data_IF_697468065308
#
_entry.id   IF_697468065308
#
_cell.length_a   1.000
_cell.length_b   1.000
_cell.length_c   1.000
_cell.angle_alpha   90.00
_cell.angle_beta   90.00
_cell.angle_gamma   90.00
#
_symmetry.space_group_name_H-M   'P 1'
#
loop_
_entity.id
_entity.type
_entity.pdbx_description
1 polymer ?
#
# COMPACT_ATOMS: atom_id res chain seq x y z
N UNK A 1 -16.68 3.27 -25.23
CA UNK A 1 -16.24 3.54 -26.65
C UNK A 1 -15.05 2.50 -26.29
N UNK A 2 -14.08 2.37 -25.69
CA UNK A 2 -12.87 1.54 -25.77
C UNK A 2 -13.36 0.39 -25.64
N UNK A 3 -14.34 -0.62 -25.19
CA UNK A 3 -15.01 -2.00 -25.37
C UNK A 3 -15.15 -2.51 -27.03
N UNK A 4 -15.59 -1.00 -27.42
CA UNK A 4 -16.02 -1.04 -28.88
C UNK A 4 -14.83 -1.59 -29.84
N UNK A 5 -14.00 -0.91 -29.52
CA UNK A 5 -12.71 -0.98 -30.03
C UNK A 5 -11.40 -1.99 -29.91
N UNK A 6 -11.79 -3.19 -28.80
CA UNK A 6 -11.09 -4.10 -27.93
C UNK A 6 -9.89 -3.18 -27.64
N UNK A 7 -9.61 -1.99 -27.28
CA UNK A 7 -8.41 -0.95 -26.95
C UNK A 7 -8.29 -1.41 -25.34
N UNK A 8 -7.47 -2.26 -25.10
CA UNK A 8 -7.03 -2.76 -23.83
C UNK A 8 -7.59 -1.14 -22.52
N UNK A 9 -8.15 -1.65 -21.71
CA UNK A 9 -8.02 -0.32 -20.60
C UNK A 9 -6.65 -0.08 -20.00
N UNK A 10 -6.22 1.09 -20.60
CA UNK A 10 -4.91 1.98 -20.35
C UNK A 10 -4.85 1.95 -19.11
N UNK A 11 -3.80 1.41 -18.19
CA UNK A 11 -3.51 1.55 -16.93
C UNK A 11 -4.35 2.13 -15.71
N UNK A 12 -4.71 1.08 -15.69
CA UNK A 12 -5.37 0.87 -14.38
C UNK A 12 -4.68 0.09 -13.00
N UNK A 13 -4.87 0.28 -11.80
CA UNK A 13 -4.14 -0.85 -10.80
C UNK A 13 -4.01 0.05 -9.55
N UNK A 14 -3.16 -0.91 -8.67
CA UNK A 14 -3.65 0.03 -6.88
C UNK A 14 -2.86 1.18 -6.91
N UNK A 15 -1.82 1.80 -8.03
CA UNK A 15 -1.78 2.79 -7.61
C UNK A 15 -2.92 4.24 -8.19
N UNK A 16 -3.02 3.80 -9.56
CA UNK A 16 -4.14 4.79 -10.47
C UNK A 16 -5.31 4.80 -9.77
N UNK A 17 -6.37 3.42 -9.62
CA UNK A 17 -7.54 3.64 -8.95
C UNK A 17 -7.44 3.68 -7.35
N UNK A 18 -6.65 3.51 -6.75
CA UNK A 18 -6.47 3.32 -5.18
C UNK A 18 -5.61 4.53 -4.24
N UNK A 19 -4.19 4.29 -4.98
CA UNK A 19 -3.58 5.58 -4.26
C UNK A 19 -3.28 6.88 -4.40
N UNK A 20 -3.42 7.01 -5.55
CA UNK A 20 -3.66 8.50 -6.56
C UNK A 20 -4.87 9.34 -5.79
N UNK A 21 -6.10 8.85 -6.01
CA UNK A 21 -6.71 9.62 -5.44
C UNK A 21 -7.09 9.49 -4.08
N UNK A 22 -6.52 8.87 -2.96
CA UNK A 22 -6.23 8.87 -1.38
C UNK A 22 -4.72 9.94 -1.17
N UNK A 23 -3.92 10.05 -2.36
CA UNK A 23 -2.97 11.18 -2.38
C UNK A 23 -3.91 12.43 -2.11
N UNK A 24 -4.58 12.77 -3.22
CA UNK A 24 -4.86 13.82 -3.50
C UNK A 24 -5.95 14.48 -2.38
N UNK A 25 -6.86 13.56 -1.67
CA UNK A 25 -7.23 13.63 -0.63
C UNK A 25 -6.70 14.02 0.87
N UNK A 26 -5.40 13.52 1.31
CA UNK A 26 -4.68 12.88 2.44
C UNK A 26 -3.17 13.26 2.19
N UNK A 27 -2.72 13.50 0.69
CA UNK A 27 -0.83 13.67 0.84
C UNK A 27 -1.22 15.38 1.15
N UNK A 28 0.35 15.58 1.21
CA UNK A 28 1.71 16.40 1.20
C UNK A 28 1.22 17.20 -0.21
N UNK A 29 1.87 18.23 -0.24
CA UNK A 29 1.78 18.48 -1.61
C UNK A 29 3.05 17.94 -1.76
N UNK A 30 4.00 18.04 -1.77
CA UNK A 30 5.55 16.95 -1.99
C UNK A 30 5.16 15.96 -2.12
N UNK A 31 4.36 14.87 -1.71
CA UNK A 31 3.79 13.55 -1.82
C UNK A 31 3.16 13.65 -3.07
N UNK A 32 2.05 14.36 -3.37
CA UNK A 32 1.48 14.64 -4.42
C UNK A 32 2.39 14.92 -5.78
N UNK A 33 3.19 15.82 -5.74
CA UNK A 33 3.90 16.14 -6.94
C UNK A 33 4.98 15.05 -7.08
N UNK A 34 5.57 14.21 -5.78
CA UNK A 34 6.71 13.07 -5.79
C UNK A 34 5.88 12.23 -6.61
N UNK A 35 4.61 11.82 -5.93
CA UNK A 35 4.13 10.42 -6.78
C UNK A 35 3.01 10.47 -7.97
N UNK A 36 2.29 11.43 -8.10
CA UNK A 36 1.13 11.16 -8.89
C UNK A 36 1.64 11.36 -10.26
N UNK A 37 2.10 12.05 -11.27
CA UNK A 37 2.55 12.15 -12.25
C UNK A 37 2.81 10.85 -12.80
N UNK A 38 3.81 10.33 -11.89
CA UNK A 38 4.77 8.89 -12.23
C UNK A 38 3.67 7.71 -12.06
N UNK A 39 2.91 8.00 -11.37
CA UNK A 39 2.01 6.64 -10.93
C UNK A 39 0.87 6.94 -12.55
N UNK A 40 0.65 7.69 -12.90
CA UNK A 40 -0.60 7.69 -14.22
C UNK A 40 0.62 7.74 -15.14
N UNK A 41 1.74 8.25 -15.59
CA UNK A 41 2.57 7.57 -16.52
C UNK A 41 2.62 6.19 -16.22
N UNK A 42 2.67 5.31 -15.61
CA UNK A 42 2.63 3.82 -15.52
C UNK A 42 4.56 3.79 -14.80
N UNK A 43 4.64 5.18 -14.68
CA UNK A 43 6.70 4.52 -14.10
C UNK A 43 6.74 4.34 -12.94
N UNK A 44 6.02 4.41 -12.42
CA UNK A 44 5.58 3.71 -10.79
C UNK A 44 4.56 2.87 -10.71
N UNK A 45 4.73 1.44 -10.48
CA UNK A 45 4.03 0.60 -10.11
C UNK A 45 3.97 0.41 -8.38
N UNK A 46 2.75 0.15 -7.75
CA UNK A 46 2.53 -0.32 -6.64
C UNK A 46 1.51 -0.85 -6.20
N UNK A 47 1.81 -1.44 -4.87
CA UNK A 47 1.28 -2.63 -4.13
C UNK A 47 1.15 -2.42 -3.06
N UNK A 48 -0.17 -2.88 -2.23
CA UNK A 48 -0.87 -2.83 -1.26
C UNK A 48 -0.30 -3.94 -0.04
N UNK A 49 -0.08 -2.76 0.97
CA UNK A 49 0.57 -3.86 1.96
C UNK A 49 -0.09 -3.76 3.31
N UNK A 50 -1.14 -4.51 3.57
CA UNK A 50 -2.29 -4.82 4.44
C UNK A 50 -2.40 -5.87 5.13
N UNK A 51 -2.91 -7.31 4.41
CA UNK A 51 -3.39 -8.03 5.30
C UNK A 51 -1.91 -8.84 5.87
N UNK A 52 -2.04 -9.47 6.68
CA UNK A 52 -1.10 -10.08 7.62
C UNK A 52 -1.47 -11.63 7.98
N UNK A 53 -0.79 -12.86 8.21
CA UNK A 53 -1.24 -14.12 8.48
C UNK A 53 -2.11 -14.01 9.34
N UNK A 54 -2.24 -13.44 10.13
CA UNK A 54 -3.31 -13.37 11.25
C UNK A 54 -4.27 -12.48 11.57
N UNK A 55 -3.76 -11.14 10.23
CA UNK A 55 -4.78 -9.82 10.04
C UNK A 55 -5.30 -9.93 8.62
N UNK A 56 -6.33 -10.53 8.22
CA UNK A 56 -7.29 -10.10 7.87
C UNK A 56 -8.68 -9.15 7.22
N UNK A 57 -9.49 -10.41 7.97
CA UNK A 57 -10.67 -9.70 7.83
C UNK A 57 -10.84 -9.06 9.34
N UNK A 58 -10.42 -9.25 10.05
CA UNK A 58 -9.96 -8.29 11.06
C UNK A 58 -8.43 -7.91 10.86
N UNK A 59 -8.50 -6.97 10.09
CA UNK A 59 -7.23 -6.05 9.79
C UNK A 59 -6.63 -5.08 10.13
N UNK A 60 -7.56 -4.62 11.22
CA UNK A 60 -7.17 -3.69 12.88
C UNK A 60 -6.31 -4.49 13.45
N UNK A 61 -6.24 -5.73 13.69
CA UNK A 61 -5.60 -6.30 14.30
C UNK A 61 -3.95 -6.91 13.97
N UNK A 62 -3.92 -6.24 12.59
CA UNK A 62 -2.07 -5.85 12.16
C UNK A 62 -1.18 -5.72 13.29
N UNK A 63 -0.28 -6.30 13.57
CA UNK A 63 1.36 -6.53 13.65
C UNK A 63 2.30 -5.91 13.54
N UNK A 64 2.49 -5.65 11.89
CA UNK A 64 3.53 -5.16 11.58
C UNK A 64 4.06 -3.71 12.19
N UNK A 65 5.48 -3.48 12.92
CA UNK A 65 5.59 -2.73 13.66
C UNK A 65 6.30 -1.58 13.22
N UNK A 66 5.72 0.17 13.40
CA UNK A 66 7.00 0.98 12.59
C UNK A 66 6.97 1.98 13.94
N UNK A 67 8.43 2.14 14.25
CA UNK A 67 9.18 2.66 14.94
C UNK A 67 9.70 3.94 14.65
N UNK A 68 9.72 5.40 14.98
CA UNK A 68 10.17 6.08 15.02
C UNK A 68 11.42 6.79 15.51
N UNK A 69 12.65 6.43 14.87
CA UNK A 69 13.87 6.61 15.40
C UNK A 69 14.63 7.64 14.79
N UNK A 70 14.85 8.79 15.11
CA UNK A 70 16.04 9.75 14.49
C UNK A 70 15.23 10.02 13.42
N UNK A 71 14.13 10.57 13.40
CA UNK A 71 13.21 11.24 12.14
C UNK A 71 12.81 9.63 10.77
N UNK A 72 13.31 8.55 11.01
CA UNK A 72 12.86 7.65 10.32
C UNK A 72 11.73 6.74 10.88
N UNK A 73 11.25 6.20 9.91
CA UNK A 73 10.24 5.11 10.41
C UNK A 73 11.49 3.57 10.28
N UNK A 74 11.24 2.80 11.19
CA UNK A 74 12.06 1.57 11.20
C UNK A 74 11.18 0.23 11.38
N UNK A 75 10.73 -0.10 10.20
CA UNK A 75 9.44 -1.10 10.32
C UNK A 75 9.59 -2.68 10.16
N UNK A 76 9.41 -3.57 10.92
CA UNK A 76 9.67 -4.92 11.42
C UNK A 76 8.17 -5.73 10.88
N UNK A 77 8.27 -6.54 10.37
CA UNK A 77 6.72 -7.55 10.47
C UNK A 77 6.81 -8.25 9.05
N UNK A 78 5.82 -8.75 8.78
CA UNK A 78 5.12 -9.54 7.33
C UNK A 78 3.89 -8.86 6.71
N UNK A 79 3.65 -9.03 6.01
CA UNK A 79 2.70 -8.84 5.02
C UNK A 79 2.28 -9.88 3.77
N UNK A 80 0.99 -10.40 3.73
CA UNK A 80 0.69 -11.60 2.80
C UNK A 80 -0.18 -10.92 2.21
N UNK A 81 -0.48 -11.67 0.86
CA UNK A 81 -1.43 -11.74 -0.09
C UNK A 81 -1.57 -9.97 -0.90
N UNK A 82 -0.28 -9.50 -0.92
CA UNK A 82 0.08 -8.58 -1.22
C UNK A 82 0.24 -9.05 -3.40
N UNK A 83 -0.36 -8.47 -3.60
CA UNK A 83 -0.87 -8.37 -5.24
C UNK A 83 0.39 -7.68 -6.10
N UNK A 84 0.98 -8.18 -7.33
CA UNK A 84 2.56 -7.34 -7.99
C UNK A 84 3.41 -6.92 -7.28
N UNK A 85 3.67 -7.57 -5.77
CA UNK A 85 4.99 -6.69 -5.05
C UNK A 85 6.09 -6.79 -5.93
N UNK A 86 6.52 -8.03 -5.96
CA UNK A 86 7.64 -8.82 -6.83
C UNK A 86 8.14 -7.68 -8.47
N UNK A 87 7.42 -6.69 -8.95
CA UNK A 87 6.88 -5.99 -10.14
C UNK A 87 6.92 -4.51 -9.45
N UNK A 88 6.25 -4.47 -8.21
CA UNK A 88 6.65 -2.95 -7.83
C UNK A 88 7.80 -2.17 -7.38
N UNK A 89 7.94 -0.50 -7.79
CA UNK A 89 8.82 0.26 -7.08
C UNK A 89 8.36 0.56 -5.89
N UNK A 90 7.14 0.94 -5.27
CA UNK A 90 7.04 1.40 -4.25
C UNK A 90 5.09 0.44 -3.80
N UNK A 91 4.69 0.57 -2.35
CA UNK A 91 4.23 -0.10 -1.52
C UNK A 91 3.53 1.22 -0.85
N UNK A 92 2.20 0.86 -0.36
CA UNK A 92 1.82 1.51 0.28
C UNK A 92 1.07 0.64 0.98
N UNK A 93 1.78 0.76 2.88
CA UNK A 93 1.73 -0.56 3.57
C UNK A 93 0.75 0.52 5.09
N UNK A 94 -0.37 -0.75 5.86
CA UNK A 94 -0.17 -0.37 7.09
C UNK A 94 0.55 -0.84 8.04
N UNK A 95 0.52 0.51 9.14
CA UNK A 95 2.02 -0.54 9.78
C UNK A 95 1.53 -0.19 11.66
N UNK A 96 1.55 -0.91 12.42
CA UNK A 96 1.65 -0.65 14.09
C UNK A 96 2.28 0.52 14.85
N UNK A 97 2.28 1.70 14.79
CA UNK A 97 2.54 3.02 15.63
C UNK A 97 2.40 3.19 16.68
N UNK A 98 1.55 3.21 17.13
CA UNK A 98 0.74 3.46 18.54
C UNK A 98 0.29 1.75 19.18
N UNK A 99 1.07 1.58 19.68
CA UNK A 99 0.71 -0.08 20.06
C UNK A 99 -0.02 -0.28 21.89
N UNK A 100 -0.05 1.21 22.40
CA UNK A 100 -0.68 1.63 23.39
C UNK A 100 -2.12 1.91 23.18
N UNK A 101 -2.16 2.79 21.77
CA UNK A 101 -3.56 3.43 21.13
C UNK A 101 -4.72 2.17 20.99
N UNK A 102 -5.89 2.67 21.11
CA UNK A 102 -6.97 2.19 20.90
C UNK A 102 -6.88 1.32 19.14
N UNK A 103 -7.33 0.27 18.94
CA UNK A 103 -7.34 -0.71 17.76
C UNK A 103 -6.96 -0.23 16.42
N UNK A 104 -7.66 0.94 15.75
CA UNK A 104 -7.75 1.76 14.72
C UNK A 104 -7.26 2.93 14.67
N UNK A 105 -7.08 3.55 16.01
CA UNK A 105 -5.96 4.80 16.46
C UNK A 105 -4.80 4.21 16.67
N UNK A 106 -3.78 3.04 16.52
CA UNK A 106 -3.08 2.74 16.48
C UNK A 106 -2.06 2.57 14.88
N UNK A 107 -2.87 3.31 14.40
CA UNK A 107 -2.27 2.30 12.93
C UNK A 107 -1.87 3.63 11.99
N UNK A 108 -0.72 3.67 11.55
CA UNK A 108 -0.48 4.68 10.44
C UNK A 108 -0.11 4.22 8.72
N UNK A 109 -0.02 4.78 7.85
CA UNK A 109 -0.43 4.70 6.56
C UNK A 109 0.94 5.00 5.99
N UNK A 110 1.73 4.62 5.43
CA UNK A 110 3.29 4.88 5.55
C UNK A 110 3.59 4.49 4.04
N UNK A 111 4.42 5.05 2.97
CA UNK A 111 4.70 5.00 1.65
C UNK A 111 6.13 4.39 1.75
N UNK A 112 6.45 2.75 1.05
CA UNK A 112 7.42 2.29 1.48
C UNK A 112 8.30 2.27 -0.14
N UNK A 113 9.57 2.55 -0.41
CA UNK A 113 10.31 2.24 -1.74
C UNK A 113 10.76 0.49 -1.22
N UNK A 114 10.33 -0.17 -2.28
CA UNK A 114 10.38 -1.84 -2.72
C UNK A 114 11.94 -2.20 -2.66
N UNK A 115 12.77 -1.24 -2.73
CA UNK A 115 13.85 -1.67 -3.13
C UNK A 115 15.00 -1.21 -1.98
N UNK A 116 14.58 -0.90 -0.62
CA UNK A 116 14.55 -0.17 0.59
C UNK A 116 15.23 -1.83 1.40
N UNK A 117 16.24 -1.82 1.52
CA UNK A 117 17.28 -2.90 2.18
C UNK A 117 16.12 -3.52 3.80
N UNK A 118 16.10 -4.74 3.66
CA UNK A 118 15.63 -5.61 4.08
C UNK A 118 14.21 -5.75 4.31
N UNK A 119 13.67 -5.60 3.26
CA UNK A 119 12.58 -6.01 2.53
C UNK A 119 12.94 -7.45 1.93
N UNK A 120 12.46 -8.16 1.76
CA UNK A 120 12.41 -9.33 1.23
C UNK A 120 11.10 -10.28 0.42
N UNK A 121 11.06 -10.32 -0.61
CA UNK A 121 9.47 -10.27 -1.53
C UNK A 121 9.48 -12.31 -2.06
N UNK A 122 8.41 -13.43 -0.94
CA UNK A 122 8.44 -14.08 -1.44
C UNK A 122 7.10 -14.65 -2.48
N UNK A 123 7.04 -15.01 -3.43
CA UNK A 123 6.07 -15.24 -4.43
C UNK A 123 5.25 -16.20 -3.81
N UNK A 124 3.83 -16.51 -3.83
CA UNK A 124 2.73 -17.38 -3.20
C UNK A 124 2.60 -17.65 -4.38
N UNK A 125 2.69 -19.12 -4.97
CA UNK A 125 2.18 -20.30 -6.09
C UNK A 125 0.82 -20.47 -5.70
N UNK A 126 -0.39 -20.31 -6.36
CA UNK A 126 -1.77 -20.34 -6.35
C UNK A 126 -1.65 -22.33 -7.06
N UNK A 127 -2.95 -22.71 -6.71
CA UNK A 127 -3.61 -23.42 -7.08
C UNK A 127 -3.41 -23.88 -8.57
N UNK A 128 -3.51 -22.65 -9.75
CA UNK A 128 -3.32 -22.81 -10.44
C UNK A 128 -1.73 -22.56 -11.34
N UNK A 129 -0.87 -22.70 -10.23
CA UNK A 129 0.65 -22.51 -10.39
C UNK A 129 1.11 -21.16 -11.03
N UNK A 130 -0.02 -20.10 -10.69
CA UNK A 130 0.62 -18.66 -11.26
C UNK A 130 1.00 -18.04 -9.62
N UNK A 131 2.11 -17.06 -9.54
CA UNK A 131 2.67 -16.58 -8.78
C UNK A 131 2.05 -14.90 -8.44
N UNK A 132 1.12 -14.75 -8.53
CA UNK A 132 0.21 -13.49 -8.52
C UNK A 132 0.28 -12.84 -7.12
N UNK A 133 0.21 -13.28 -6.31
CA UNK A 133 0.84 -12.75 -4.93
C UNK A 133 1.71 -13.12 -4.06
N UNK A 134 2.21 -12.14 -3.06
CA UNK A 134 3.23 -12.32 -2.40
C UNK A 134 3.34 -12.51 -0.82
N UNK A 135 4.07 -12.91 -0.03
CA UNK A 135 4.59 -12.57 1.35
C UNK A 135 5.69 -11.49 0.76
N UNK A 136 5.63 -10.12 2.34
CA UNK A 136 6.56 -9.22 1.78
C UNK A 136 7.06 -9.39 3.12
N UNK A 137 8.42 -9.62 3.59
CA UNK A 137 8.78 -9.26 5.38
C UNK A 137 9.44 -8.01 5.14
N UNK A 138 9.12 -7.25 6.47
CA UNK A 138 10.43 -6.29 6.62
C UNK A 138 11.13 -6.50 7.89
N UNK A 139 12.68 -6.41 8.01
CA UNK A 139 13.83 -6.66 8.63
C UNK A 139 14.34 -5.47 9.03
N UNK A 140 13.79 -4.66 9.67
CA UNK A 140 14.54 -3.67 10.34
C UNK A 140 14.68 -2.40 8.78
N UNK A 141 13.68 -2.46 8.01
CA UNK A 141 13.59 -1.26 7.06
C UNK A 141 13.31 0.23 7.48
N UNK A 142 14.00 0.62 6.50
CA UNK A 142 13.98 1.88 7.22
C UNK A 142 13.59 3.00 6.34
N UNK A 143 12.49 3.80 6.37
CA UNK A 143 12.20 4.62 5.49
C UNK A 143 11.90 6.40 6.09
N UNK A 144 12.13 7.45 5.93
CA UNK A 144 11.93 9.03 5.96
C UNK A 144 10.65 8.93 6.64
N UNK A 145 10.82 9.86 8.22
CA UNK A 145 9.29 10.14 8.27
C UNK A 145 8.05 11.13 7.59
N UNK A 146 8.90 11.97 6.85
CA UNK A 146 8.02 12.18 6.06
C UNK A 146 6.82 11.53 4.65
N UNK A 147 7.44 10.10 4.79
CA UNK A 147 6.79 9.00 4.15
C UNK A 147 5.04 8.94 4.80
N UNK A 148 5.12 9.21 5.93
CA UNK A 148 3.85 9.08 6.66
C UNK A 148 2.77 9.86 5.82
N UNK A 149 1.44 9.37 5.18
CA UNK A 149 0.30 9.80 4.97
C UNK A 149 -1.03 10.24 5.64
N UNK A 150 -1.26 11.27 5.65
CA UNK A 150 -2.05 12.26 6.71
C UNK A 150 -1.21 12.05 8.07
N UNK A 151 -1.81 12.00 9.47
CA UNK A 151 -0.82 12.10 10.35
C UNK A 151 -0.88 10.88 10.93
N UNK A 152 0.21 10.60 11.97
CA UNK A 152 0.44 9.54 12.81
C UNK A 152 -0.60 9.07 13.59
N UNK A 153 -1.24 7.82 13.56
CA UNK A 153 -2.24 7.09 13.82
C UNK A 153 -3.75 7.30 13.50
N UNK A 154 -3.48 8.28 12.03
CA UNK A 154 -4.66 8.06 11.39
C UNK A 154 -5.11 7.39 9.75
N UNK A 155 -3.63 6.39 10.28
CA UNK A 155 -3.82 5.30 8.78
C UNK A 155 -4.74 5.05 8.73
N UNK A 156 -5.70 4.37 9.78
CA UNK A 156 -7.09 3.86 9.36
C UNK A 156 -8.59 4.33 8.61
N UNK A 157 -8.30 5.69 8.85
CA UNK A 157 -8.83 6.76 8.27
C UNK A 157 -8.53 6.60 6.96
N UNK A 158 -7.19 6.79 6.28
CA UNK A 158 -6.65 6.51 5.10
C UNK A 158 -7.29 5.73 4.56
N UNK A 159 -7.07 4.37 5.08
CA UNK A 159 -7.24 3.52 4.85
C UNK A 159 -8.76 3.05 4.20
N UNK A 160 -9.30 3.89 5.28
CA UNK A 160 -10.89 3.48 4.58
C UNK A 160 -11.21 4.29 3.18
N UNK A 161 -10.24 6.04 3.25
CA UNK A 161 -10.19 6.27 1.79
C UNK A 161 -10.32 5.04 0.59
N UNK A 162 -8.60 4.68 0.83
CA UNK A 162 -8.44 3.33 -0.47
C UNK A 162 -9.78 2.59 -0.12
N UNK A 163 -10.09 1.68 0.49
CA UNK A 163 -10.77 1.10 -0.05
C UNK A 163 -12.34 1.09 -0.25
N UNK A 164 -12.61 2.50 -0.05
CA UNK A 164 -13.87 3.44 -0.98
C UNK A 164 -13.97 3.38 -2.30
N UNK A 165 -12.48 4.07 -2.67
CA UNK A 165 -11.70 3.95 -4.05
C UNK A 165 -11.89 2.61 -4.93
N UNK A 166 -11.39 1.75 -3.89
CA UNK A 166 -11.26 0.19 -4.60
C UNK A 166 -12.77 -0.19 -4.89
N UNK A 167 -13.58 -0.18 -3.90
CA UNK A 167 -14.75 -0.77 -4.35
C UNK A 167 -15.94 -0.11 -5.40
N UNK A 168 -15.26 1.35 -5.62
CA UNK A 168 -16.19 2.62 -7.01
C UNK A 168 -15.27 2.16 -8.59
N UNK A 169 -13.89 1.57 -8.03
CA UNK A 169 -13.51 0.68 -9.46
C UNK A 169 -14.11 -0.26 -9.93
N UNK A 170 -13.97 -1.52 -8.65
CA UNK A 170 -14.71 -2.94 -8.84
C UNK A 170 -16.73 -2.81 -9.34
N UNK A 171 -16.75 -1.21 -8.94
CA UNK A 171 -18.02 -1.37 -9.61
C UNK A 171 -18.63 -0.77 -10.54
N UNK A 172 -17.62 -0.59 -11.27
CA UNK A 172 -17.59 -0.13 -12.80
C UNK A 172 -17.68 -0.83 -13.65
N UNK A 173 -18.90 -1.35 -14.39
CA UNK A 173 -19.56 -2.14 -15.47
C UNK A 173 -18.47 -1.58 -16.56
N UNK A 174 -18.08 -0.91 -16.54
CA UNK A 174 -17.21 -0.92 -18.26
C UNK A 174 -15.49 -0.95 -17.49
N UNK A 175 -15.00 -1.26 -16.08
CA UNK A 175 -13.54 -1.75 -15.74
C UNK A 175 -13.07 -2.71 -16.65
#
# INVERSE_FOLDING_TARGET
AFAKYKVPNAMGGQGIDMLVPTLLEWGTEDQKQQHIESTLLGKTIWCQGYSEPNAGSDLASLQTKGELVDGNWVINGQKIWTSTAQFSQMMFCLVRTEPQASKHAGISFILIPMDTPGIEIRPLVDMTLKAGFNEVFFDNVTVPEENIVGKRGEGWSVANSVLGHERGSLANPNA
#
